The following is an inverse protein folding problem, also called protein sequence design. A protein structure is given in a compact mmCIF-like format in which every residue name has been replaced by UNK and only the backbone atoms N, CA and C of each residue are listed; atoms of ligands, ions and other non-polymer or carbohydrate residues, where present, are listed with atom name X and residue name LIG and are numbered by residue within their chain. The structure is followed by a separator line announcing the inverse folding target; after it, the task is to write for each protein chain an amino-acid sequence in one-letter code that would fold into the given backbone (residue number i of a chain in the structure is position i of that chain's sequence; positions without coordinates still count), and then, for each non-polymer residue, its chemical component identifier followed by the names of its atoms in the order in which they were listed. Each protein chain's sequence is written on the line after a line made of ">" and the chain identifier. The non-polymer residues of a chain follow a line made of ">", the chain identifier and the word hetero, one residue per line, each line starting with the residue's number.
data_IF_623261238512
#
_entry.id   IF_623261238512
#
_cell.length_a   1.000
_cell.length_b   1.000
_cell.length_c   1.000
_cell.angle_alpha   90.00
_cell.angle_beta   90.00
_cell.angle_gamma   90.00
#
_symmetry.space_group_name_H-M   'P 1'
#
loop_
_entity.id
_entity.type
_entity.pdbx_description
1 polymer ?
#
# COMPACT_ATOMS: atom_id res chain seq x y z
N UNK A 1 -26.35 -29.52 14.19
CA UNK A 1 -25.13 -28.85 13.63
C UNK A 1 -25.42 -28.16 12.33
N UNK A 2 -25.23 -26.22 12.79
CA UNK A 2 -25.46 -25.17 11.67
C UNK A 2 -24.59 -25.43 10.75
N UNK A 3 -25.36 -25.76 9.38
CA UNK A 3 -24.73 -25.92 8.27
C UNK A 3 -24.13 -24.52 7.76
N UNK A 4 -22.97 -23.99 8.56
CA UNK A 4 -22.71 -22.41 8.09
C UNK A 4 -22.56 -22.16 6.61
N UNK A 5 -23.27 -21.59 6.24
CA UNK A 5 -23.39 -21.58 4.24
C UNK A 5 -22.35 -20.17 4.34
N UNK A 6 -21.08 -20.93 3.29
CA UNK A 6 -19.88 -19.95 3.04
C UNK A 6 -20.20 -18.17 2.53
N UNK A 7 -20.13 -17.64 2.97
CA UNK A 7 -20.08 -16.32 1.92
C UNK A 7 -19.37 -16.36 0.49
N UNK A 8 -19.53 -15.39 -0.05
CA UNK A 8 -19.39 -15.70 -1.77
C UNK A 8 -17.82 -15.35 -1.91
N UNK A 9 -17.25 -14.20 -0.68
CA UNK A 9 -15.71 -14.44 -0.75
C UNK A 9 -15.33 -15.78 -0.29
N UNK A 10 -16.12 -16.66 0.59
CA UNK A 10 -15.39 -17.36 1.11
C UNK A 10 -15.01 -18.94 -0.20
N UNK A 11 -16.34 -18.48 -0.53
CA UNK A 11 -16.73 -19.79 -1.67
C UNK A 11 -15.78 -19.46 -2.85
N UNK A 12 -15.93 -18.46 -3.72
CA UNK A 12 -14.59 -18.00 -4.78
C UNK A 12 -13.28 -18.19 -3.92
N UNK A 13 -12.59 -17.93 -2.94
CA UNK A 13 -11.44 -18.08 -2.11
C UNK A 13 -11.24 -19.97 -2.10
N UNK A 14 -12.10 -20.59 -2.39
CA UNK A 14 -11.81 -21.70 -3.00
C UNK A 14 -11.35 -22.61 -3.76
N UNK A 15 -11.31 -21.80 -4.84
CA UNK A 15 -10.56 -21.72 -5.81
C UNK A 15 -9.06 -20.96 -6.21
N UNK A 16 -8.10 -22.18 -5.89
CA UNK A 16 -7.11 -21.76 -6.15
C UNK A 16 -6.71 -20.29 -7.84
N UNK A 17 -7.05 -20.47 -8.45
CA UNK A 17 -6.82 -19.13 -9.10
C UNK A 17 -7.05 -18.04 -8.77
N UNK A 18 -8.79 -18.41 -8.68
CA UNK A 18 -9.29 -16.92 -7.96
C UNK A 18 -8.02 -16.27 -6.83
N UNK A 19 -7.96 -17.17 -5.79
CA UNK A 19 -7.33 -16.73 -4.64
C UNK A 19 -5.87 -16.08 -5.01
N UNK A 20 -5.16 -16.52 -5.76
CA UNK A 20 -3.96 -16.47 -6.28
C UNK A 20 -4.08 -14.86 -6.66
N UNK A 21 -4.87 -14.50 -7.57
CA UNK A 21 -5.12 -13.55 -8.38
C UNK A 21 -5.92 -11.79 -7.15
N UNK A 22 -6.87 -12.57 -6.17
CA UNK A 22 -7.33 -11.87 -4.89
C UNK A 22 -5.92 -11.28 -4.44
N UNK A 23 -5.04 -12.26 -4.06
CA UNK A 23 -4.12 -12.10 -3.49
C UNK A 23 -3.01 -10.96 -3.88
N UNK A 24 -2.53 -11.06 -5.14
CA UNK A 24 -2.04 -9.77 -5.67
C UNK A 24 -2.46 -8.60 -5.85
N UNK A 25 -3.94 -8.77 -6.19
CA UNK A 25 -4.80 -7.28 -6.33
C UNK A 25 -5.22 -6.86 -5.62
N UNK A 26 -5.25 -7.46 -4.23
CA UNK A 26 -5.20 -6.89 -2.69
C UNK A 26 -4.20 -5.87 -2.09
N UNK A 27 -2.83 -6.79 -2.47
CA UNK A 27 -1.23 -6.34 -1.79
C UNK A 27 -1.20 -4.74 -2.59
N UNK A 28 -1.59 -4.83 -4.06
CA UNK A 28 -1.66 -3.60 -4.88
C UNK A 28 -2.73 -2.30 -4.42
N UNK A 29 -3.72 -3.15 -4.13
CA UNK A 29 -5.38 -2.36 -3.84
C UNK A 29 -4.65 -1.71 -2.25
N UNK A 30 -3.96 -2.54 -1.47
CA UNK A 30 -3.35 -2.41 0.16
C UNK A 30 -2.45 -1.56 0.33
N UNK A 31 -1.47 -1.18 -0.83
CA UNK A 31 -0.86 -0.04 -0.84
C UNK A 31 -0.47 1.69 -1.27
N UNK A 32 -2.01 1.03 -2.59
CA UNK A 32 -2.64 2.57 -2.78
C UNK A 32 -3.25 3.15 -1.93
N UNK A 33 -3.99 2.48 -0.62
CA UNK A 33 -4.81 2.82 0.32
C UNK A 33 -4.19 3.67 1.59
N UNK A 34 -2.76 2.80 1.84
CA UNK A 34 -2.18 3.84 2.45
C UNK A 34 -0.76 4.81 2.29
N UNK A 35 -0.85 4.78 1.10
CA UNK A 35 -0.29 5.73 0.14
C UNK A 35 -1.17 6.93 0.08
N UNK A 36 -2.47 6.97 -0.35
CA UNK A 36 -3.59 7.94 0.12
C UNK A 36 -3.74 8.36 1.12
N UNK A 37 -3.61 7.43 2.52
CA UNK A 37 -3.57 7.76 3.93
C UNK A 37 -2.34 8.87 4.55
N UNK A 38 -1.51 8.56 3.96
CA UNK A 38 0.00 9.11 4.28
C UNK A 38 -0.62 10.40 3.89
N UNK A 39 -0.37 10.57 2.53
CA UNK A 39 -1.19 11.46 1.60
C UNK A 39 -1.99 12.51 2.42
N UNK A 40 -2.92 12.31 2.75
CA UNK A 40 -4.29 12.61 3.52
C UNK A 40 -3.66 13.47 4.53
N UNK A 41 -3.42 12.41 5.14
CA UNK A 41 -2.51 13.04 6.66
C UNK A 41 -1.17 13.60 6.51
N UNK A 42 -0.71 13.98 5.06
CA UNK A 42 0.64 15.04 5.67
C UNK A 42 0.16 16.35 4.91
N UNK A 43 -0.96 16.64 4.75
CA UNK A 43 -1.61 18.10 4.17
C UNK A 43 -0.45 18.60 3.31
N UNK A 44 0.24 17.79 2.42
CA UNK A 44 1.12 18.24 1.06
C UNK A 44 0.47 18.09 0.18
N UNK A 45 0.88 19.01 -1.03
CA UNK A 45 0.56 19.51 -2.29
C UNK A 45 1.24 17.96 -3.21
N UNK A 46 0.66 17.48 -4.20
CA UNK A 46 1.46 16.19 -5.25
C UNK A 46 2.46 17.15 -5.76
N UNK A 47 2.85 18.41 -5.83
CA UNK A 47 3.99 18.97 -6.75
C UNK A 47 5.08 19.05 -5.18
N UNK A 48 4.79 19.63 -4.01
CA UNK A 48 5.48 19.19 -2.59
C UNK A 48 6.25 17.78 -2.36
N UNK A 49 5.05 16.75 -2.76
CA UNK A 49 5.83 15.61 -1.92
C UNK A 49 6.75 14.82 -3.09
N UNK A 50 6.46 15.38 -4.91
CA UNK A 50 7.03 15.28 -5.69
C UNK A 50 8.76 15.66 -5.08
N UNK A 51 8.60 17.02 -4.69
CA UNK A 51 9.74 17.75 -4.36
C UNK A 51 11.13 17.17 -3.32
N UNK A 52 10.07 16.67 -2.39
CA UNK A 52 10.39 15.71 -1.08
C UNK A 52 10.81 14.23 -0.96
N UNK A 53 9.79 13.42 -1.89
CA UNK A 53 10.65 12.26 -2.16
C UNK A 53 11.45 11.67 -3.12
N UNK A 54 11.63 13.02 -4.24
CA UNK A 54 12.83 12.38 -5.21
C UNK A 54 12.23 11.78 -6.13
N UNK A 55 10.20 11.92 -6.72
CA UNK A 55 9.76 11.25 -7.12
C UNK A 55 8.81 12.37 -8.68
N UNK A 56 8.32 12.08 -9.61
CA UNK A 56 7.76 12.94 -10.75
C UNK A 56 6.50 13.12 -10.16
N UNK A 57 5.44 13.93 -10.14
CA UNK A 57 4.94 13.98 -10.03
C UNK A 57 3.47 13.45 -10.32
N UNK A 58 3.67 12.58 -11.88
CA UNK A 58 2.99 11.62 -12.32
C UNK A 58 3.06 10.44 -11.49
N UNK A 59 4.45 10.01 -11.09
CA UNK A 59 4.52 9.20 -10.57
C UNK A 59 3.67 9.16 -9.19
N UNK A 60 3.82 10.02 -8.18
CA UNK A 60 3.24 10.40 -7.10
C UNK A 60 1.47 10.10 -7.56
N UNK A 61 1.00 11.14 -8.48
CA UNK A 61 -0.37 11.06 -8.86
C UNK A 61 -0.77 9.39 -9.04
N UNK A 62 -0.23 8.70 -9.93
CA UNK A 62 -0.23 7.49 -10.14
C UNK A 62 -0.41 6.43 -9.23
N UNK A 63 0.39 6.28 -8.20
CA UNK A 63 0.23 5.74 -6.52
C UNK A 63 -0.62 5.79 -6.15
N UNK A 64 -0.72 7.39 -6.22
CA UNK A 64 -2.56 7.61 -5.32
C UNK A 64 -3.64 7.43 -5.93
N UNK A 65 -3.59 7.04 -7.60
CA UNK A 65 -4.91 6.64 -7.85
C UNK A 65 -5.01 5.06 -8.13
N UNK A 66 -3.88 4.51 -7.71
CA UNK A 66 -3.73 2.65 -7.89
C UNK A 66 -3.85 2.37 -9.31
N UNK A 67 -3.04 3.37 -10.43
CA UNK A 67 -2.74 2.80 -11.56
C UNK A 67 -1.16 2.07 -12.08
N UNK A 68 -0.47 2.77 -11.00
CA UNK A 68 0.80 2.18 -10.38
C UNK A 68 0.87 0.74 -9.22
N UNK A 69 0.40 -0.47 -9.87
CA UNK A 69 0.66 -1.62 -9.31
C UNK A 69 1.92 -2.13 -8.71
N UNK A 70 3.10 -2.07 -8.86
CA UNK A 70 3.89 -1.97 -8.54
C UNK A 70 5.03 -1.07 -8.16
N UNK A 71 5.68 -0.55 -7.06
CA UNK A 71 6.28 0.41 -6.19
C UNK A 71 7.80 -0.08 -5.87
N UNK A 72 8.80 0.85 -6.57
CA UNK A 72 10.15 0.00 -5.51
C UNK A 72 9.46 0.33 -4.40
N UNK A 73 10.58 -0.32 -3.49
CA UNK A 73 10.84 -0.57 -1.83
C UNK A 73 11.48 1.36 -1.78
N UNK A 74 12.15 1.61 -2.70
CA UNK A 74 12.90 3.30 -2.08
C UNK A 74 11.96 4.11 -2.61
N UNK A 75 11.03 4.12 -3.20
CA UNK A 75 10.33 4.81 -3.40
C UNK A 75 8.82 5.18 -2.66
N UNK A 76 8.48 4.13 -1.71
CA UNK A 76 7.29 3.57 -0.74
C UNK A 76 8.52 4.59 0.55
N UNK A 77 9.80 3.80 0.50
CA UNK A 77 9.91 4.87 2.36
C UNK A 77 10.29 6.50 2.12
N UNK A 78 10.78 6.81 0.48
CA UNK A 78 10.53 8.13 0.52
C UNK A 78 9.77 9.12 0.56
N UNK A 79 8.45 8.62 -0.06
CA UNK A 79 7.19 9.00 0.02
C UNK A 79 6.54 8.93 1.79
N UNK A 80 7.08 7.66 2.74
CA UNK A 80 6.68 7.96 3.85
C UNK A 80 7.08 8.78 4.52
N UNK A 81 8.78 8.59 4.38
CA UNK A 81 9.33 9.87 5.24
C UNK A 81 9.29 11.40 5.05
N UNK A 82 8.73 11.90 3.51
CA UNK A 82 8.78 12.52 3.01
C UNK A 82 6.92 12.93 3.43
N UNK A 83 6.37 12.11 4.11
CA UNK A 83 4.96 12.35 4.89
C UNK A 83 5.28 12.45 6.58
N UNK A 84 6.46 12.25 6.69
CA UNK A 84 6.36 12.64 8.39
C UNK A 84 6.93 11.52 8.56
N UNK A 85 6.56 10.01 8.03
CA UNK A 85 6.47 9.06 9.03
C UNK A 85 8.03 7.87 8.76
N UNK A 86 8.45 7.65 10.19
CA UNK A 86 9.61 6.49 10.04
C UNK A 86 8.78 5.19 9.97
N UNK A 87 9.58 4.54 9.25
CA UNK A 87 9.25 2.79 9.26
C UNK A 87 10.13 2.00 9.56
N UNK A 88 9.93 1.15 10.40
CA UNK A 88 11.13 0.51 11.47
C UNK A 88 10.39 -1.49 10.84
N UNK A 89 11.03 -2.18 10.93
CA UNK A 89 11.10 -3.62 11.08
C UNK A 89 11.09 -4.11 13.04
N UNK A 90 10.20 -4.68 13.92
CA UNK A 90 10.26 -4.82 14.93
C UNK A 90 10.58 -6.03 15.18
N UNK A 91 10.95 -6.80 16.05
CA UNK A 91 11.51 -8.26 16.51
C UNK A 91 11.83 -8.09 17.82
N UNK A 92 11.13 -8.85 18.70
CA UNK A 92 11.33 -8.84 20.20
C UNK A 92 11.50 -7.37 20.78
N UNK A 93 11.43 -6.32 20.34
CA UNK A 93 11.41 -4.99 21.21
C UNK A 93 12.55 -4.23 20.64
N UNK A 94 13.02 -4.70 19.62
CA UNK A 94 14.55 -4.40 18.44
C UNK A 94 13.77 -3.39 17.58
N UNK A 95 14.19 -2.21 17.09
CA UNK A 95 13.79 -1.41 16.14
C UNK A 95 14.83 -1.37 15.26
N UNK A 96 14.26 -2.03 13.83
CA UNK A 96 15.63 -1.36 12.61
C UNK A 96 14.55 -0.24 12.02
N UNK A 97 15.08 0.94 11.97
CA UNK A 97 14.57 1.76 10.95
C UNK A 97 14.77 1.80 9.75
N UNK A 98 13.92 1.52 8.58
CA UNK A 98 14.03 1.33 7.14
C UNK A 98 14.13 2.99 6.61
#
# INVERSE_FOLDING_TARGET
>A
MSNKQLSTFEREMQDPEFKQQFEEEYQEFLLSEIIRELMENSKKSVRKLASESGLSATAIQNLRSGVQEDMKLTNFLNVSHACGYDIFLEKNGKKICL
#
